data_IF_585065222545
#
_entry.id   IF_585065222545
#
_cell.length_a   1.000
_cell.length_b   1.000
_cell.length_c   1.000
_cell.angle_alpha   90.00
_cell.angle_beta   90.00
_cell.angle_gamma   90.00
#
_symmetry.space_group_name_H-M   'P 1'
#
loop_
_entity.id
_entity.type
_entity.pdbx_description
1 polymer ?
#
# COMPACT_ATOMS: atom_id res chain seq x y z
N UNK A 1 24.14 2.60 7.64
CA UNK A 1 23.34 3.03 6.99
C UNK A 1 21.81 2.52 7.13
N UNK A 2 21.55 1.37 7.28
CA UNK A 2 19.83 0.45 7.17
C UNK A 2 19.72 1.08 8.51
N UNK A 3 20.07 1.49 9.72
CA UNK A 3 18.88 2.49 10.68
C UNK A 3 18.35 3.29 10.74
N UNK A 4 19.34 4.27 9.72
CA UNK A 4 18.61 5.65 9.50
C UNK A 4 17.31 5.63 8.46
N UNK A 5 17.28 4.30 7.61
CA UNK A 5 16.39 4.07 6.52
C UNK A 5 15.43 3.65 7.41
N UNK A 6 15.76 2.73 7.92
CA UNK A 6 14.10 2.23 8.96
C UNK A 6 13.38 3.65 9.77
N UNK A 7 14.62 4.60 10.46
CA UNK A 7 14.39 5.41 10.83
C UNK A 7 13.14 6.48 10.33
N UNK A 8 13.79 6.94 8.95
CA UNK A 8 13.31 7.44 8.33
C UNK A 8 11.65 7.08 7.61
N UNK A 9 11.46 5.92 7.92
CA UNK A 9 10.09 5.15 7.47
C UNK A 9 9.73 4.89 5.90
N UNK A 10 10.94 5.19 5.20
CA UNK A 10 11.21 4.54 3.81
C UNK A 10 10.60 2.95 3.99
N UNK A 11 11.42 2.01 5.07
CA UNK A 11 11.36 0.89 4.79
C UNK A 11 9.67 -0.23 5.36
N UNK A 12 9.00 0.65 5.96
CA UNK A 12 7.67 0.71 6.43
C UNK A 12 6.92 0.76 4.88
N UNK A 13 7.23 2.01 4.35
CA UNK A 13 6.46 2.50 3.28
C UNK A 13 6.13 1.73 2.33
N UNK A 14 8.05 1.03 1.92
CA UNK A 14 8.05 0.33 0.93
C UNK A 14 7.57 -0.92 1.18
N UNK A 15 7.41 -1.60 2.19
CA UNK A 15 7.11 -3.26 2.59
C UNK A 15 5.37 -3.16 2.37
N UNK A 16 4.94 -2.46 3.01
CA UNK A 16 3.35 -1.74 3.41
C UNK A 16 3.36 -1.83 2.01
N UNK A 17 3.83 -0.86 1.22
CA UNK A 17 3.40 -0.80 -0.74
C UNK A 17 3.56 -1.77 -1.43
N UNK A 18 4.57 -3.01 -1.13
CA UNK A 18 4.29 -4.07 -1.80
C UNK A 18 3.50 -4.99 -1.29
N UNK A 19 2.94 -5.20 -0.23
CA UNK A 19 2.13 -6.40 0.06
C UNK A 19 0.64 -5.21 -0.05
N UNK A 20 0.25 -4.76 -0.02
CA UNK A 20 -1.14 -3.98 -0.36
C UNK A 20 -0.61 -4.32 -1.71
N UNK A 21 -0.06 -3.36 -2.68
CA UNK A 21 0.10 -4.13 -3.83
C UNK A 21 -0.11 -5.01 -4.99
N UNK A 22 0.82 -6.48 -4.06
CA UNK A 22 0.32 -7.63 -4.57
C UNK A 22 -1.35 -7.64 -4.08
N UNK A 23 -1.95 -7.48 -2.88
CA UNK A 23 -3.03 -7.79 -2.57
C UNK A 23 -4.43 -6.94 -3.41
N UNK A 24 -3.78 -5.60 -3.76
CA UNK A 24 -4.90 -5.27 -4.35
C UNK A 24 -4.87 -5.37 -5.84
N UNK A 25 -3.53 -4.71 -5.98
CA UNK A 25 -3.52 -4.52 -7.91
C UNK A 25 -2.89 -6.05 -8.05
N UNK A 26 -2.61 -6.65 -7.99
CA UNK A 26 -2.08 -7.77 -8.06
C UNK A 26 -3.58 -8.86 -8.28
N UNK A 27 -3.49 -9.57 -6.75
CA UNK A 27 -4.53 -10.42 -6.91
C UNK A 27 -6.30 -9.76 -7.42
N UNK A 28 -6.56 -8.64 -7.03
CA UNK A 28 -7.62 -7.70 -7.35
C UNK A 28 -7.76 -7.33 -9.01
N UNK A 29 -6.91 -7.47 -9.68
CA UNK A 29 -6.56 -6.97 -10.92
C UNK A 29 -7.14 -8.64 -11.54
N UNK A 30 -6.65 -9.75 -11.18
CA UNK A 30 -6.75 -10.77 -11.76
C UNK A 30 -8.20 -11.29 -11.90
N UNK A 31 -9.08 -11.10 -10.28
CA UNK A 31 -10.48 -11.49 -9.74
C UNK A 31 -11.38 -10.39 -11.00
N UNK A 32 -10.79 -9.32 -11.03
CA UNK A 32 -11.50 -8.03 -12.00
C UNK A 32 -11.42 -8.59 -13.09
N UNK A 33 -10.34 -8.97 -14.01
CA UNK A 33 -10.25 -9.28 -15.49
C UNK A 33 -11.12 -10.65 -15.66
N UNK A 34 -11.18 -11.53 -14.63
CA UNK A 34 -12.27 -12.80 -14.48
C UNK A 34 -13.65 -11.96 -14.54
N UNK A 35 -14.29 -11.49 -13.57
CA UNK A 35 -15.76 -11.20 -13.30
C UNK A 35 -15.54 -10.38 -14.62
N UNK A 36 -15.05 -9.36 -15.47
CA UNK A 36 -15.00 -8.75 -16.84
C UNK A 36 -15.33 -9.87 -17.59
N UNK A 37 -14.55 -10.64 -18.15
CA UNK A 37 -14.31 -11.84 -18.67
C UNK A 37 -15.79 -12.82 -18.67
N UNK A 38 -16.45 -13.25 -17.41
CA UNK A 38 -17.05 -13.71 -17.60
C UNK A 38 -18.60 -12.58 -18.01
N UNK A 39 -18.57 -11.61 -17.53
CA UNK A 39 -19.72 -10.94 -17.78
C UNK A 39 -19.57 -10.42 -19.76
N UNK A 40 -18.38 -10.62 -20.42
CA UNK A 40 -18.97 -10.39 -21.88
C UNK A 40 -18.26 -11.70 -22.91
N UNK A 41 -18.32 -12.76 -22.04
CA UNK A 41 -18.70 -14.08 -22.15
C UNK A 41 -17.35 -14.27 -23.16
N UNK A 42 -16.03 -13.74 -22.87
CA UNK A 42 -14.62 -14.09 -23.55
C UNK A 42 -13.80 -15.25 -22.75
N UNK A 43 -13.16 -15.96 -23.18
CA UNK A 43 -12.24 -16.92 -22.49
C UNK A 43 -10.79 -16.07 -22.23
N UNK A 44 -10.79 -15.69 -20.88
CA UNK A 44 -9.45 -15.50 -20.43
C UNK A 44 -8.53 -16.49 -20.70
N UNK A 45 -7.55 -16.96 -21.28
CA UNK A 45 -6.47 -17.56 -21.40
C UNK A 45 -5.58 -17.13 -20.76
N UNK A 46 -5.28 -17.21 -19.57
CA UNK A 46 -4.46 -16.92 -18.80
C UNK A 46 -3.61 -17.71 -18.51
N UNK A 47 -2.76 -18.35 -19.01
CA UNK A 47 -1.39 -19.13 -18.75
C UNK A 47 -0.88 -19.17 -17.34
N UNK A 48 0.41 -19.61 -17.35
CA UNK A 48 1.13 -19.26 -15.82
C UNK A 48 1.64 -18.30 -15.87
N UNK A 49 2.24 -17.65 -16.74
CA UNK A 49 2.95 -16.74 -17.06
C UNK A 49 2.33 -15.47 -16.92
N UNK A 50 0.80 -14.87 -17.29
CA UNK A 50 0.07 -14.09 -16.95
C UNK A 50 -0.11 -13.91 -15.57
N UNK A 51 -0.31 -14.19 -14.43
CA UNK A 51 -0.78 -13.86 -13.47
C UNK A 51 0.55 -13.70 -12.65
N UNK A 52 1.34 -14.24 -12.92
CA UNK A 52 2.73 -14.23 -12.37
C UNK A 52 3.55 -12.70 -12.77
N UNK A 53 3.27 -11.97 -13.63
CA UNK A 53 3.63 -10.85 -14.60
C UNK A 53 2.50 -9.99 -13.93
N UNK A 54 1.08 -9.99 -13.58
CA UNK A 54 0.29 -9.39 -12.78
C UNK A 54 0.89 -9.25 -11.45
N UNK A 55 1.24 -10.44 -10.70
CA UNK A 55 1.62 -9.84 -9.46
C UNK A 55 3.01 -9.59 -9.42
N UNK A 56 4.12 -9.81 -10.49
CA UNK A 56 4.96 -9.01 -10.32
C UNK A 56 4.98 -7.53 -10.30
N UNK A 57 4.29 -6.95 -11.81
CA UNK A 57 3.77 -5.38 -11.81
C UNK A 57 2.86 -4.58 -9.80
N UNK A 58 2.43 -5.67 -9.67
CA UNK A 58 1.16 -5.26 -8.69
C UNK A 58 2.11 -4.83 -6.81
N UNK A 59 3.70 -6.06 -7.16
CA UNK A 59 4.79 -5.44 -6.16
C UNK A 59 5.48 -4.41 -6.53
N UNK A 60 5.68 -4.43 -7.89
CA UNK A 60 6.31 -3.09 -8.07
C UNK A 60 5.92 -1.71 -8.09
N UNK A 61 4.49 -1.43 -8.63
CA UNK A 61 3.58 -0.32 -8.22
C UNK A 61 3.04 -0.12 -7.23
N UNK A 62 2.96 -1.21 -6.34
CA UNK A 62 2.69 -1.12 -4.79
C UNK A 62 3.81 -0.56 -3.84
N UNK A 63 4.59 -0.97 -4.18
CA UNK A 63 6.52 -0.52 -3.41
C UNK A 63 6.77 0.92 -3.78
N UNK A 64 6.40 1.42 -4.98
CA UNK A 64 6.24 3.03 -5.35
C UNK A 64 5.01 3.54 -4.97
N UNK A 65 4.54 2.96 -4.89
CA UNK A 65 2.71 3.79 -4.29
C UNK A 65 2.88 4.24 -3.01
N UNK A 66 3.25 2.97 -2.13
CA UNK A 66 3.56 2.74 -0.99
C UNK A 66 4.24 4.14 -0.53
N UNK A 67 6.03 4.06 -1.10
CA UNK A 67 7.15 5.13 -0.76
C UNK A 67 6.29 7.08 -1.02
N UNK A 68 5.54 6.93 -1.92
CA UNK A 68 4.59 8.15 -2.60
C UNK A 68 3.98 8.69 -1.76
N UNK A 69 2.92 7.45 -1.17
CA UNK A 69 1.69 7.96 -0.10
C UNK A 69 2.57 8.00 1.18
N UNK A 70 3.55 7.85 1.49
CA UNK A 70 4.19 7.97 2.93
C UNK A 70 4.91 8.88 2.70
N UNK A 71 5.67 9.53 1.31
CA UNK A 71 5.91 10.93 1.20
C UNK A 71 4.84 11.88 1.19
N UNK A 72 3.73 11.50 0.92
CA UNK A 72 2.51 12.57 1.07
C UNK A 72 1.73 12.83 2.09
N UNK A 73 1.61 11.28 3.25
CA UNK A 73 1.54 11.88 4.22
C UNK A 73 2.22 12.72 5.17
N UNK A 74 4.01 12.41 5.01
CA UNK A 74 4.99 12.94 5.88
C UNK A 74 4.78 14.54 5.79
N UNK A 75 4.56 14.93 4.02
CA UNK A 75 4.39 16.14 4.28
C UNK A 75 3.40 16.94 4.15
N UNK A 76 2.30 16.36 5.01
CA UNK A 76 0.93 16.67 5.11
C UNK A 76 0.28 17.19 4.30
N UNK A 77 0.41 16.64 3.18
CA UNK A 77 -0.37 17.16 1.73
C UNK A 77 -2.25 15.95 1.82
N UNK A 78 -1.80 15.51 2.31
CA UNK A 78 -2.79 14.75 2.22
C UNK A 78 -4.23 14.75 3.49
N UNK A 79 -5.76 14.72 3.11
CA UNK A 79 -6.76 14.66 4.33
C UNK A 79 -5.91 14.35 5.67
N UNK A 80 -6.28 14.64 6.76
CA UNK A 80 -6.15 14.31 8.50
C UNK A 80 -6.80 13.20 8.55
N UNK A 81 -7.84 12.76 7.82
CA UNK A 81 -8.95 11.48 8.44
C UNK A 81 -8.17 10.31 7.71
N UNK A 82 -8.02 9.26 8.07
CA UNK A 82 -7.39 8.17 7.54
C UNK A 82 -8.68 7.39 6.36
N UNK A 83 -9.88 7.31 6.71
CA UNK A 83 -10.42 6.22 5.84
C UNK A 83 -10.27 7.46 4.27
N UNK A 84 -10.61 8.46 4.38
CA UNK A 84 -10.54 9.49 3.22
C UNK A 84 -8.96 9.52 2.57
N UNK A 85 -7.96 9.35 3.38
CA UNK A 85 -6.15 9.52 2.95
C UNK A 85 -6.18 8.61 1.70
N UNK A 86 -7.18 7.10 1.85
CA UNK A 86 -6.84 5.62 1.64
C UNK A 86 -7.17 5.89 0.27
N UNK A 87 -8.30 6.69 0.42
CA UNK A 87 -9.44 6.48 -0.50
C UNK A 87 -8.93 7.54 -2.16
N UNK A 88 -8.63 8.89 -1.56
CA UNK A 88 -8.13 9.98 -1.91
C UNK A 88 -7.40 9.11 -2.67
N UNK A 89 -6.32 9.09 -2.08
CA UNK A 89 -5.09 8.39 -2.67
C UNK A 89 -5.14 7.44 -4.09
N UNK A 90 -5.72 6.28 -3.65
CA UNK A 90 -6.27 4.87 -4.52
C UNK A 90 -6.68 5.80 -5.82
N UNK A 91 -8.10 6.69 -5.71
CA UNK A 91 -8.65 7.37 -6.90
C UNK A 91 -7.93 8.23 -7.56
N UNK A 92 -6.85 8.75 -7.16
CA UNK A 92 -5.75 9.47 -7.67
C UNK A 92 -4.85 8.96 -8.39
N UNK A 93 -4.46 7.73 -7.96
CA UNK A 93 -3.58 6.57 -9.00
C UNK A 93 -4.30 6.24 -9.87
N UNK A 94 -5.61 5.82 -9.69
CA UNK A 94 -6.81 5.81 -10.56
C UNK A 94 -6.55 6.52 -12.04
N UNK A 95 -7.05 7.81 -11.18
CA UNK A 95 -6.98 8.91 -12.21
C UNK A 95 -5.50 8.79 -12.77
N UNK A 96 -4.52 9.19 -12.77
CA UNK A 96 -3.38 8.90 -13.08
C UNK A 96 -3.03 8.03 -14.37
N UNK A 97 -3.66 6.76 -14.00
CA UNK A 97 -3.33 5.50 -14.82
C UNK A 97 -4.33 5.22 -15.85
N UNK A 98 -5.44 5.81 -15.83
CA UNK A 98 -6.53 5.69 -16.98
C UNK A 98 -6.00 6.16 -18.39
N UNK A 99 -5.23 7.49 -18.93
CA UNK A 99 -4.71 7.72 -19.38
C UNK A 99 -3.47 6.65 -20.40
N UNK A 100 -2.50 5.66 -18.98
CA UNK A 100 -2.14 4.58 -19.85
C UNK A 100 -2.93 3.26 -20.30
N UNK A 101 -4.22 3.10 -20.54
CA UNK A 101 -5.12 2.35 -21.06
C UNK A 101 -5.06 2.12 -22.13
N UNK A 102 -4.65 1.16 -23.09
CA UNK A 102 -4.63 1.60 -24.42
C UNK A 102 -6.19 1.19 -25.14
N UNK A 103 -6.32 2.30 -25.52
CA UNK A 103 -7.49 2.71 -26.52
C UNK A 103 -8.00 1.46 -27.23
N UNK A 104 -7.49 0.76 -27.76
CA UNK A 104 -7.64 -0.32 -28.59
C UNK A 104 -8.66 -1.68 -27.88
N UNK A 105 -8.23 -1.63 -26.52
CA UNK A 105 -8.83 -2.83 -25.78
C UNK A 105 -10.31 -3.10 -25.74
N UNK A 106 -10.84 -1.62 -26.10
CA UNK A 106 -12.17 -1.58 -25.64
C UNK A 106 -13.42 -1.24 -27.08
N UNK A 107 -14.25 -2.20 -27.53
CA UNK A 107 -14.81 -2.36 -28.34
C UNK A 107 -16.46 -1.78 -28.35
N UNK A 108 -16.63 -2.67 -26.73
CA UNK A 108 -18.14 -1.48 -26.51
C UNK A 108 -17.53 -0.48 -25.26
N UNK A 109 -18.40 0.01 -25.16
CA UNK A 109 -19.05 1.55 -24.34
C UNK A 109 -19.40 0.70 -22.99
N UNK A 110 -19.54 -0.43 -22.96
CA UNK A 110 -20.40 -0.59 -21.42
C UNK A 110 -19.01 -1.63 -20.59
N UNK A 111 -18.91 -2.40 -21.66
CA UNK A 111 -17.09 -2.92 -21.27
C UNK A 111 -16.07 -2.07 -20.67
N UNK A 112 -15.81 -0.81 -21.20
CA UNK A 112 -15.11 0.35 -20.52
C UNK A 112 -15.70 0.70 -19.52
N UNK A 113 -17.24 1.08 -19.24
CA UNK A 113 -17.71 1.71 -17.73
C UNK A 113 -17.49 0.63 -16.59
N UNK A 114 -17.47 -0.77 -17.00
CA UNK A 114 -17.38 -2.03 -15.81
C UNK A 114 -16.31 -1.90 -15.75
N UNK A 115 -14.67 -1.87 -16.97
CA UNK A 115 -14.03 -1.83 -16.65
C UNK A 115 -13.26 -1.22 -15.52
N UNK A 116 -13.75 0.17 -15.44
CA UNK A 116 -13.02 1.80 -15.04
C UNK A 116 -14.15 1.40 -13.52
N UNK A 117 -15.16 0.70 -13.44
CA UNK A 117 -15.65 0.74 -12.00
C UNK A 117 -14.86 -0.06 -11.29
N UNK A 118 -14.31 -1.38 -11.95
CA UNK A 118 -14.01 -2.68 -10.95
C UNK A 118 -12.36 -2.23 -10.86
N UNK A 119 -11.66 -1.87 -11.97
CA UNK A 119 -9.98 -1.18 -11.59
C UNK A 119 -10.13 -0.27 -10.64
N UNK A 120 -11.11 0.87 -10.78
CA UNK A 120 -11.47 2.15 -9.30
C UNK A 120 -11.52 1.32 -8.38
N UNK A 121 -12.07 0.41 -7.73
CA UNK A 121 -12.81 -0.12 -6.58
C UNK A 121 -11.51 -0.73 -6.16
N UNK A 122 -10.52 -1.52 -7.31
CA UNK A 122 -9.09 -2.01 -7.23
C UNK A 122 -8.51 -1.06 -6.13
N UNK A 123 -8.22 0.15 -7.03
CA UNK A 123 -7.19 1.45 -6.07
C UNK A 123 -7.56 1.98 -5.60
N UNK A 124 -8.80 1.85 -5.25
CA UNK A 124 -9.34 2.64 -3.78
C UNK A 124 -9.42 1.78 -2.83
N UNK A 125 -9.33 0.30 -2.82
CA UNK A 125 -9.26 -0.39 -1.94
C UNK A 125 -7.40 -0.76 -1.33
N UNK A 126 -6.73 -0.36 -2.61
CA UNK A 126 -5.51 -0.41 -2.45
C UNK A 126 -5.07 0.50 -1.80
N UNK A 127 -5.71 2.05 -1.61
CA UNK A 127 -5.18 2.65 -1.14
C UNK A 127 -5.67 3.04 0.42
N UNK A 128 -6.57 2.26 0.85
CA UNK A 128 -7.49 2.16 2.03
C UNK A 128 -6.63 0.59 2.65
N UNK A 129 -6.18 -0.16 2.27
CA UNK A 129 -5.34 -1.55 2.41
C UNK A 129 -3.99 -0.68 3.18
N UNK A 130 -3.46 0.34 2.02
CA UNK A 130 -2.46 0.72 2.04
C UNK A 130 -1.70 1.99 3.49
N UNK A 131 -3.12 2.80 3.62
CA UNK A 131 -3.07 3.29 5.08
C UNK A 131 -3.32 2.91 6.07
N UNK A 132 -4.00 1.68 6.20
CA UNK A 132 -4.22 0.35 7.30
C UNK A 132 -2.82 -0.23 7.61
N UNK A 133 -1.98 -0.67 6.78
CA UNK A 133 -0.79 -1.14 7.06
C UNK A 133 0.11 -0.30 7.38
N UNK A 134 0.47 1.13 7.11
CA UNK A 134 1.60 1.97 7.31
C UNK A 134 0.96 2.34 8.69
N UNK A 135 -0.42 2.52 9.56
CA UNK A 135 -0.77 2.83 10.42
C UNK A 135 -0.14 1.39 11.41
N UNK A 136 -0.18 0.43 11.38
CA UNK A 136 -0.17 -0.71 11.81
C UNK A 136 1.33 -0.62 12.30
N UNK A 137 1.78 -0.87 11.37
CA UNK A 137 3.42 -1.09 11.22
C UNK A 137 3.87 0.26 12.01
N UNK A 138 4.02 1.82 11.64
CA UNK A 138 3.74 3.04 12.77
C UNK A 138 3.52 2.75 14.04
N UNK A 139 2.02 2.14 14.65
CA UNK A 139 1.95 2.39 16.08
C UNK A 139 2.73 0.92 16.46
N UNK A 140 3.23 -0.15 15.83
CA UNK A 140 4.18 -1.17 16.25
C UNK A 140 5.87 -0.64 16.51
N UNK A 141 6.57 0.67 15.38
CA UNK A 141 7.72 0.86 16.05
C UNK A 141 7.76 1.84 16.94
N UNK A 142 6.63 2.61 17.28
CA UNK A 142 6.51 3.28 18.14
C UNK A 142 6.69 2.50 19.77
N UNK A 143 5.32 1.95 19.89
CA UNK A 143 5.65 0.80 21.09
C UNK A 143 7.34 0.60 21.29
N UNK A 144 7.67 -0.09 20.25
CA UNK A 144 9.20 -0.99 20.42
C UNK A 144 10.12 0.24 21.04
N UNK A 145 10.33 1.81 20.43
CA UNK A 145 11.17 2.77 20.83
C UNK A 145 10.44 3.09 22.17
N UNK A 146 9.34 3.43 22.92
CA UNK A 146 8.54 2.94 24.04
C UNK A 146 9.18 2.29 25.22
N UNK A 147 9.24 1.22 24.54
CA UNK A 147 9.51 0.17 25.59
C UNK A 147 11.05 -0.01 25.45
N UNK A 148 11.91 0.47 24.80
CA UNK A 148 13.05 0.52 24.77
C UNK A 148 13.81 1.63 25.35
N UNK A 149 13.05 2.77 25.46
CA UNK A 149 13.51 4.13 26.33
C UNK A 149 13.01 4.30 27.70
N UNK A 150 11.97 3.04 27.93
CA UNK A 150 11.90 2.62 29.07
C UNK A 150 12.64 1.60 30.22
N UNK A 151 13.37 0.78 29.07
CA UNK A 151 14.53 -0.08 29.45
C UNK A 151 15.37 0.48 29.89
N UNK A 152 16.08 1.16 29.23
CA UNK A 152 17.28 2.64 29.58
C UNK A 152 16.89 3.13 30.93
N UNK A 153 15.45 3.89 30.94
CA UNK A 153 15.18 4.88 31.84
C UNK A 153 15.86 3.94 33.14
N UNK A 154 14.57 2.57 33.34
CA UNK A 154 14.81 1.64 34.37
C UNK A 154 16.86 1.17 34.69
N UNK A 155 17.26 1.39 34.05
CA UNK A 155 18.91 0.32 34.27
C UNK A 155 19.66 2.18 34.54
N UNK A 156 19.49 3.08 34.31
CA UNK A 156 19.96 4.16 34.59
C UNK A 156 18.98 4.84 36.37
N UNK A 157 18.08 4.64 36.73
CA UNK A 157 17.62 4.45 38.34
C UNK A 157 18.42 3.20 38.58
N UNK A 158 18.43 2.09 38.22
CA UNK A 158 18.83 1.17 39.17
C UNK A 158 20.60 1.74 39.59
N UNK A 159 21.46 2.23 38.77
CA UNK A 159 22.64 2.20 39.13
C UNK A 159 22.49 3.60 39.85
N UNK A 160 21.61 4.54 39.93
CA UNK A 160 21.55 6.12 40.37
C UNK A 160 21.02 5.43 41.94
N UNK A 161 19.86 4.15 41.94
CA UNK A 161 20.18 3.49 43.40
C UNK A 161 21.32 3.17 44.38
N UNK A 162 22.20 2.57 43.35
CA UNK A 162 23.43 1.69 43.76
C UNK A 162 24.34 2.60 44.11
N UNK A 163 24.09 3.52 43.84
CA UNK A 163 25.06 4.27 44.36
C UNK A 163 24.86 5.53 45.36
N UNK A 164 23.87 5.31 45.83
CA UNK A 164 23.12 5.99 46.90
C UNK A 164 23.41 5.25 48.25
N UNK A 165 23.66 4.20 48.18
CA UNK A 165 23.24 3.15 49.28
C UNK A 165 25.23 2.81 49.78
N UNK A 166 26.11 3.43 49.27
CA UNK A 166 27.33 3.70 49.68
C UNK A 166 27.81 4.96 49.95
#
# INVERSE_FOLDING_TARGET
MVRKLVASGVVPGILSGMVSGVLSIGIGSLIGMWAISASVGLETELGFDGPLRVLLFGAAFGSLGGLIFQIGVGTGRMPRLFATRGATFGLLLFIVLIPFVPANSFHDADSVSLAISVFGLVFVGYGFLLDLLLNEFKGSARSEQENSCRASYKEVQFIQQYLREE
#
